data_IF_320699416804
#
_entry.id   IF_320699416804
#
_cell.length_a   1.000
_cell.length_b   1.000
_cell.length_c   1.000
_cell.angle_alpha   90.00
_cell.angle_beta   90.00
_cell.angle_gamma   90.00
#
_symmetry.space_group_name_H-M   'P 1'
#
loop_
_entity.id
_entity.type
_entity.pdbx_description
1 polymer ?
#
# COMPACT_ATOMS: atom_id res chain seq x y z
N UNK A 1 9.07 -7.76 -2.40
CA UNK A 1 9.19 -8.97 -3.15
C UNK A 1 9.68 -10.00 -2.41
N UNK A 2 10.46 -9.68 -1.84
CA UNK A 2 11.35 -11.22 -0.93
C UNK A 2 10.59 -11.09 0.31
N UNK A 3 9.55 -10.60 1.03
CA UNK A 3 8.66 -11.22 2.02
C UNK A 3 7.85 -11.83 1.44
N UNK A 4 7.36 -11.46 0.22
CA UNK A 4 6.21 -11.85 -0.63
C UNK A 4 6.26 -13.52 -0.84
N UNK A 5 7.43 -13.49 -1.62
CA UNK A 5 8.27 -14.81 -1.79
C UNK A 5 8.14 -16.07 -0.56
N UNK A 6 8.47 -15.67 0.75
CA UNK A 6 8.40 -15.99 1.83
C UNK A 6 7.01 -16.50 2.58
N UNK A 7 6.38 -15.93 2.19
CA UNK A 7 5.13 -16.14 3.14
C UNK A 7 3.98 -16.57 1.89
N UNK A 8 4.09 -16.51 0.62
CA UNK A 8 3.22 -17.61 -0.38
C UNK A 8 3.82 -18.31 -0.93
N UNK A 9 4.69 -18.68 -1.06
CA UNK A 9 5.83 -19.68 -1.54
C UNK A 9 6.57 -20.48 -0.50
N UNK A 10 6.61 -19.96 0.78
CA UNK A 10 7.29 -21.02 1.45
C UNK A 10 8.96 -20.47 0.86
N UNK A 11 9.78 -19.91 0.19
CA UNK A 11 10.52 -19.84 -0.59
C UNK A 11 11.74 -18.76 -0.04
N UNK A 12 13.03 -18.72 -0.14
CA UNK A 12 13.31 -17.29 -0.73
C UNK A 12 13.21 -16.87 -2.10
N UNK A 13 13.39 -15.33 -1.79
CA UNK A 13 13.38 -14.93 -3.47
C UNK A 13 14.66 -15.50 -4.15
N UNK A 14 14.49 -16.06 -5.34
CA UNK A 14 16.03 -16.20 -5.62
C UNK A 14 16.89 -15.42 -5.69
N UNK A 15 18.32 -16.02 -5.51
CA UNK A 15 19.77 -15.21 -5.21
C UNK A 15 20.23 -13.68 -5.85
N UNK A 16 19.12 -13.58 -7.19
CA UNK A 16 19.50 -12.47 -7.88
C UNK A 16 18.62 -11.31 -6.72
N UNK A 17 19.88 -10.28 -6.80
CA UNK A 17 19.81 -9.07 -6.52
C UNK A 17 18.68 -8.33 -7.10
N UNK A 18 18.08 -7.69 -6.37
CA UNK A 18 16.90 -6.04 -7.24
C UNK A 18 17.93 -5.50 -8.41
N UNK A 19 17.16 -5.54 -9.21
CA UNK A 19 17.29 -4.53 -10.45
C UNK A 19 17.67 -2.93 -10.36
N UNK A 20 16.75 -2.75 -9.35
CA UNK A 20 16.60 -0.92 -9.02
C UNK A 20 16.38 -1.12 -7.53
N UNK A 21 16.91 -0.14 -6.70
CA UNK A 21 16.37 0.16 -5.26
C UNK A 21 16.06 1.43 -5.09
N UNK A 22 14.74 2.13 -4.68
CA UNK A 22 14.43 3.34 -4.73
C UNK A 22 13.12 3.79 -3.09
N UNK A 23 13.10 4.95 -3.14
CA UNK A 23 13.21 5.00 -1.77
C UNK A 23 11.25 5.02 -1.35
N UNK A 24 10.64 5.04 -2.67
CA UNK A 24 9.49 5.49 -2.05
C UNK A 24 8.77 4.15 -3.00
N UNK A 25 7.48 4.02 -2.81
CA UNK A 25 6.42 3.10 -3.41
C UNK A 25 6.20 3.66 -4.91
N UNK A 26 5.49 4.86 -4.52
CA UNK A 26 5.59 5.82 -5.68
C UNK A 26 6.13 5.74 -6.85
N UNK A 27 7.52 5.61 -6.45
CA UNK A 27 8.94 5.37 -7.53
C UNK A 27 8.93 4.07 -8.34
N UNK A 28 8.49 3.09 -7.46
CA UNK A 28 8.70 1.79 -7.73
C UNK A 28 7.18 1.77 -8.79
N UNK A 29 6.42 1.80 -8.45
CA UNK A 29 5.51 1.97 -9.29
C UNK A 29 5.94 2.90 -11.11
N UNK A 30 6.23 4.07 -10.71
CA UNK A 30 6.92 4.52 -12.08
C UNK A 30 7.90 3.58 -12.75
N UNK A 31 8.73 3.17 -12.05
CA UNK A 31 9.64 2.41 -12.57
C UNK A 31 9.37 1.14 -13.13
N UNK A 32 7.98 0.27 -12.42
CA UNK A 32 7.29 -0.78 -13.44
C UNK A 32 6.78 -0.37 -14.31
N UNK A 33 5.81 0.86 -14.31
CA UNK A 33 5.66 1.28 -15.72
C UNK A 33 6.32 1.55 -16.82
N UNK A 34 7.55 1.94 -16.42
CA UNK A 34 8.61 2.26 -17.47
C UNK A 34 9.42 1.21 -17.92
N UNK A 35 9.12 -0.43 -17.25
CA UNK A 35 9.27 -1.10 -17.80
C UNK A 35 10.52 -1.80 -16.94
N UNK A 36 10.62 -1.40 -15.98
CA UNK A 36 12.18 -1.89 -15.13
C UNK A 36 11.81 -3.45 -14.38
N UNK A 37 10.97 -4.31 -14.89
CA UNK A 37 10.17 -5.54 -13.97
C UNK A 37 9.20 -5.26 -13.53
N UNK A 38 9.15 -6.54 -12.29
CA UNK A 38 8.40 -6.80 -11.44
C UNK A 38 7.99 -6.16 -10.20
N UNK A 39 7.02 -6.09 -9.26
CA UNK A 39 7.27 -5.65 -7.84
C UNK A 39 5.78 -6.61 -7.21
N UNK A 40 6.09 -6.09 -5.73
CA UNK A 40 4.67 -6.16 -5.10
C UNK A 40 4.36 -5.35 -4.04
N UNK A 41 3.07 -4.70 -5.12
CA UNK A 41 2.44 -3.44 -4.28
C UNK A 41 1.22 -3.26 -3.72
N UNK A 42 1.03 -2.20 -3.02
CA UNK A 42 -0.41 -2.33 -2.85
C UNK A 42 -1.57 -1.39 -3.97
N UNK A 43 -2.69 -2.84 -3.72
CA UNK A 43 -3.76 -1.93 -4.56
C UNK A 43 -4.16 -1.18 -5.10
N UNK A 44 -4.20 -0.34 -3.60
CA UNK A 44 -4.94 0.88 -3.74
C UNK A 44 -4.43 1.99 -4.62
N UNK A 45 -2.64 1.95 -4.81
CA UNK A 45 -1.87 2.65 -5.44
C UNK A 45 -2.06 2.39 -6.89
N UNK A 46 -2.19 1.09 -7.26
CA UNK A 46 -2.34 0.43 -8.53
C UNK A 46 -3.57 0.44 -9.18
N UNK A 47 -4.56 1.07 -8.51
CA UNK A 47 -6.25 0.42 -8.99
C UNK A 47 -6.38 1.39 -10.04
N UNK A 48 -5.89 2.59 -10.61
CA UNK A 48 -6.05 3.43 -11.79
C UNK A 48 -5.37 2.79 -12.74
N UNK A 49 -3.86 2.21 -12.52
CA UNK A 49 -3.19 1.64 -13.77
C UNK A 49 -3.44 -0.13 -14.10
N UNK A 50 -4.35 -0.29 -13.59
CA UNK A 50 -4.83 -1.61 -13.43
C UNK A 50 -5.80 -1.25 -14.62
N UNK A 51 -6.58 -0.52 -14.21
CA UNK A 51 -7.96 -0.11 -14.91
C UNK A 51 -7.35 0.38 -16.43
N UNK A 52 -6.64 1.42 -16.72
CA UNK A 52 -5.99 1.68 -17.41
C UNK A 52 -5.12 0.46 -18.24
N UNK A 53 -4.71 -1.01 -18.02
CA UNK A 53 -3.46 -1.67 -18.88
C UNK A 53 -2.73 -0.95 -18.69
N UNK A 54 -2.13 -0.27 -17.90
CA UNK A 54 -0.41 0.24 -17.63
C UNK A 54 -0.05 -0.27 -16.63
N UNK A 55 -0.75 -1.12 -15.84
CA UNK A 55 0.37 -2.45 -15.35
C UNK A 55 -0.40 -3.38 -15.36
N UNK A 56 -0.45 -4.57 -15.11
CA UNK A 56 -0.59 -6.16 -15.56
C UNK A 56 -0.87 -6.72 -13.99
N UNK A 57 -1.80 -7.16 -13.73
CA UNK A 57 -1.76 -8.29 -12.52
C UNK A 57 -0.75 -9.58 -12.64
N UNK A 58 -0.01 -9.88 -12.19
CA UNK A 58 0.58 -11.09 -12.09
C UNK A 58 0.24 -12.20 -11.48
N UNK A 59 0.43 -12.35 -10.22
CA UNK A 59 -0.30 -12.65 -9.14
C UNK A 59 -1.08 -12.06 -8.30
N UNK A 60 -2.38 -12.83 -8.00
CA UNK A 60 -3.02 -12.45 -6.01
C UNK A 60 -2.78 -13.15 -5.50
N UNK A 61 -2.24 -12.38 -4.07
CA UNK A 61 -1.86 -13.56 -3.12
C UNK A 61 -3.07 -14.07 -2.33
N UNK A 62 -2.84 -15.61 -2.36
CA UNK A 62 -4.35 -16.08 -1.49
C UNK A 62 -4.74 -15.02 -0.10
N UNK A 63 -3.52 -14.37 0.65
CA UNK A 63 -3.91 -13.18 2.10
C UNK A 63 -3.08 -11.97 1.52
N UNK A 64 -3.83 -11.13 1.01
CA UNK A 64 -3.96 -9.04 0.96
C UNK A 64 -3.10 -9.15 1.85
N UNK A 65 -1.76 -8.22 2.48
CA UNK A 65 -1.28 -7.54 3.24
C UNK A 65 -2.14 -6.46 3.32
N UNK A 66 -3.13 -6.41 4.36
CA UNK A 66 -3.96 -4.87 5.19
C UNK A 66 -2.89 -4.17 5.62
N UNK A 67 -2.63 -2.70 5.53
CA UNK A 67 -1.61 -2.05 6.28
C UNK A 67 -2.63 -1.30 7.15
N UNK A 68 -2.09 -0.66 8.32
CA UNK A 68 -3.16 -0.22 9.44
C UNK A 68 -2.88 1.03 9.27
N UNK A 69 -3.69 1.79 9.01
CA UNK A 69 -3.10 3.08 9.20
C UNK A 69 -3.58 4.19 10.39
N UNK A 70 -2.54 4.86 11.47
CA UNK A 70 -3.08 5.14 11.99
C UNK A 70 -3.39 6.82 12.12
N UNK A 71 -4.29 7.64 12.64
CA UNK A 71 -4.02 9.20 12.77
C UNK A 71 -3.63 9.61 14.18
N UNK A 72 -2.10 10.41 14.04
CA UNK A 72 -1.62 10.74 15.52
C UNK A 72 -1.64 11.96 15.28
N UNK A 73 -1.94 12.58 16.63
CA UNK A 73 -1.62 14.41 17.33
C UNK A 73 -0.53 14.21 18.56
N UNK A 74 -0.84 15.78 18.24
CA UNK A 74 0.00 16.10 19.62
C UNK A 74 -0.92 16.05 20.36
N UNK A 75 -0.70 16.01 21.60
CA UNK A 75 -1.34 16.55 22.83
C UNK A 75 -1.64 17.99 22.95
N UNK A 76 -3.04 18.59 23.05
CA UNK A 76 -3.07 19.84 22.97
C UNK A 76 -3.42 20.40 21.42
N UNK A 77 -3.40 19.58 20.35
CA UNK A 77 -3.78 19.90 18.77
C UNK A 77 -5.24 20.14 18.45
N UNK A 78 -6.07 19.76 19.66
CA UNK A 78 -7.91 19.97 19.17
C UNK A 78 -8.21 20.98 20.47
N UNK A 79 -7.13 21.67 20.39
CA UNK A 79 -7.39 22.89 20.87
C UNK A 79 -7.64 24.36 19.88
N UNK A 80 -7.02 23.99 18.65
CA UNK A 80 -7.17 24.22 17.82
C UNK A 80 -8.20 23.93 16.65
N UNK A 81 -8.98 24.85 16.31
CA UNK A 81 -10.36 24.28 15.31
C UNK A 81 -10.19 23.40 14.09
N UNK A 82 -9.38 24.28 13.55
CA UNK A 82 -8.91 23.69 12.21
C UNK A 82 -8.17 22.26 12.24
N UNK A 83 -7.02 21.61 13.24
CA UNK A 83 -6.69 20.32 13.30
C UNK A 83 -7.83 19.74 13.74
N UNK A 84 -8.72 19.85 14.47
CA UNK A 84 -10.32 19.17 14.92
C UNK A 84 -10.63 18.71 13.56
N UNK A 85 -10.87 19.90 12.82
CA UNK A 85 -12.11 19.67 11.19
C UNK A 85 -10.59 18.33 10.42
N UNK A 86 -9.91 18.87 10.24
CA UNK A 86 -8.85 17.94 9.33
C UNK A 86 -8.83 16.73 9.78
N UNK A 87 -8.63 16.63 11.18
CA UNK A 87 -8.58 15.18 12.06
C UNK A 87 -10.01 14.03 11.55
N UNK A 88 -11.27 14.99 11.72
CA UNK A 88 -12.47 14.36 11.58
C UNK A 88 -12.97 14.08 10.14
N UNK A 89 -12.00 15.01 8.91
CA UNK A 89 -11.94 14.90 7.59
C UNK A 89 -11.30 13.09 7.27
N UNK A 90 -10.05 13.41 7.94
CA UNK A 90 -9.64 12.54 7.85
C UNK A 90 -9.78 11.16 7.84
N UNK A 91 -10.75 11.00 9.04
CA UNK A 91 -11.26 9.93 10.10
C UNK A 91 -12.20 9.24 8.66
N UNK A 92 -13.42 10.30 8.35
CA UNK A 92 -14.68 10.34 7.50
C UNK A 92 -13.71 9.85 6.11
N UNK A 93 -13.01 10.09 5.60
CA UNK A 93 -11.97 9.93 4.42
C UNK A 93 -11.86 8.32 4.56
N UNK A 94 -11.10 8.21 5.59
CA UNK A 94 -10.92 6.56 6.14
C UNK A 94 -12.21 5.65 6.36
N UNK A 95 -13.17 5.69 6.70
CA UNK A 95 -14.26 4.50 6.67
C UNK A 95 -14.75 5.03 5.61
N UNK A 96 -14.72 6.18 4.33
CA UNK A 96 -15.35 5.46 3.14
C UNK A 96 -14.41 5.06 2.24
N UNK A 97 -13.02 5.02 2.80
CA UNK A 97 -12.49 4.17 1.47
C UNK A 97 -12.33 2.76 1.80
N UNK A 98 -13.74 2.32 1.33
CA UNK A 98 -13.67 0.64 1.51
C UNK A 98 -12.75 -0.36 2.01
N UNK A 99 -12.44 -0.40 3.17
CA UNK A 99 -11.46 -1.46 3.86
C UNK A 99 -12.56 -2.55 4.58
N UNK A 100 -12.57 -3.94 3.92
CA UNK A 100 -12.95 -4.90 4.89
C UNK A 100 -12.24 -4.50 6.90
N UNK A 101 -13.07 -4.00 7.21
CA UNK A 101 -12.87 -3.81 8.95
C UNK A 101 -12.87 -5.62 9.56
N UNK A 102 -11.78 -5.71 9.90
CA UNK A 102 -11.17 -7.37 10.72
C UNK A 102 -12.76 -6.54 11.96
N UNK A 103 -13.56 -7.41 12.38
CA UNK A 103 -14.25 -7.91 13.52
C UNK A 103 -13.04 -8.23 14.66
N UNK A 104 -13.10 -7.45 15.81
CA UNK A 104 -12.32 -7.86 16.86
C UNK A 104 -12.68 -9.40 17.09
N UNK A 105 -11.63 -9.90 17.53
CA UNK A 105 -11.63 -11.05 17.76
C UNK A 105 -12.10 -11.63 19.71
#
# INVERSE_FOLDING_TARGET
VRRYWRTQYGKQHPAVGPALTVPSLHAVIAAVRAGAGYSVLPRSLCAADLAAGALVQLEEPERPRTTTLMLVQRPGAEQNSATGQVAEALLEAARTAEHPRLAPA
#
